data_IF_402296626783
#
_entry.id   IF_402296626783
#
_cell.length_a   1.000
_cell.length_b   1.000
_cell.length_c   1.000
_cell.angle_alpha   90.00
_cell.angle_beta   90.00
_cell.angle_gamma   90.00
#
_symmetry.space_group_name_H-M   'P 1'
#
loop_
_entity.id
_entity.type
_entity.pdbx_description
1 polymer ?
#
# COMPACT_ATOMS: atom_id res chain seq x y z
N UNK A 1 6.83 43.43 11.97
CA UNK A 1 6.12 42.39 12.66
C UNK A 1 5.85 41.21 11.53
N UNK A 2 6.94 40.75 11.38
CA UNK A 2 6.18 39.52 10.71
C UNK A 2 6.48 38.40 11.02
N UNK A 3 5.70 37.69 11.72
CA UNK A 3 5.28 36.63 11.91
C UNK A 3 5.06 35.44 10.70
N UNK A 4 6.20 35.28 9.51
CA UNK A 4 5.63 34.47 8.76
C UNK A 4 5.43 32.90 9.09
N UNK A 5 3.68 32.70 8.73
CA UNK A 5 3.82 31.22 9.31
C UNK A 5 4.70 29.97 9.41
N UNK A 6 5.27 29.17 9.73
CA UNK A 6 6.05 28.15 9.81
C UNK A 6 4.55 27.42 9.26
N UNK A 7 4.65 26.64 8.48
CA UNK A 7 3.45 25.39 8.24
C UNK A 7 4.24 24.66 9.23
N UNK A 8 3.85 24.19 10.05
CA UNK A 8 4.54 22.86 10.90
C UNK A 8 4.24 21.72 9.82
N UNK A 9 4.85 21.02 9.15
CA UNK A 9 5.04 19.86 8.42
C UNK A 9 4.37 18.86 9.80
N UNK A 10 2.83 18.68 9.85
CA UNK A 10 3.28 16.91 10.20
C UNK A 10 3.80 15.79 10.67
N UNK A 11 3.84 15.38 10.87
CA UNK A 11 4.51 13.91 10.77
C UNK A 11 3.22 13.17 10.41
N UNK A 12 3.54 11.61 9.70
CA UNK A 12 2.51 11.02 9.13
C UNK A 12 1.38 10.29 10.29
N UNK A 13 2.99 10.10 11.47
CA UNK A 13 2.85 9.17 12.42
C UNK A 13 1.77 10.29 13.88
N UNK A 14 1.79 11.71 13.35
CA UNK A 14 1.30 12.51 14.41
C UNK A 14 -0.34 12.77 13.90
N UNK A 15 -0.43 12.28 12.46
CA UNK A 15 -1.85 12.03 11.76
C UNK A 15 -2.30 11.45 12.08
N UNK A 16 -2.07 10.04 12.52
CA UNK A 16 -2.36 8.98 12.54
C UNK A 16 -2.98 8.95 14.09
N UNK A 17 -2.20 9.59 15.05
CA UNK A 17 -2.86 9.71 16.46
C UNK A 17 -3.91 10.42 16.65
N UNK A 18 -3.62 11.81 15.80
CA UNK A 18 -4.98 12.67 16.19
C UNK A 18 -6.07 12.23 15.68
N UNK A 19 -6.25 11.17 15.00
CA UNK A 19 -7.59 10.19 14.43
C UNK A 19 -8.58 11.40 13.63
N UNK A 20 -7.51 12.55 13.18
CA UNK A 20 -8.88 13.26 12.17
C UNK A 20 -8.64 13.07 10.92
N UNK A 21 -7.91 11.83 10.27
CA UNK A 21 -7.80 11.01 9.12
C UNK A 21 -8.72 9.91 9.29
N UNK A 22 -10.04 9.34 8.40
CA UNK A 22 -10.49 7.97 8.65
C UNK A 22 -9.41 6.73 7.64
N UNK A 23 -8.77 6.88 8.84
CA UNK A 23 -7.81 5.60 7.64
C UNK A 23 -8.87 4.14 7.30
N UNK A 24 -8.07 4.01 6.46
CA UNK A 24 -8.89 2.34 5.18
C UNK A 24 -7.76 1.43 5.32
N UNK A 25 -8.12 0.51 5.98
CA UNK A 25 -7.76 -0.84 5.67
C UNK A 25 -8.29 -1.81 4.42
N UNK A 26 -7.35 -1.98 3.15
CA UNK A 26 -7.31 -2.67 2.44
C UNK A 26 -6.07 -3.74 2.65
N UNK A 27 -7.05 -4.82 1.99
CA UNK A 27 -6.22 -6.27 1.69
C UNK A 27 -5.85 -6.45 -0.19
N UNK A 28 -6.89 -5.69 -0.60
CA UNK A 28 -7.06 -6.67 -1.93
C UNK A 28 -6.76 -5.17 -2.86
N UNK A 29 -6.73 -4.80 -4.12
CA UNK A 29 -6.63 -3.81 -4.95
C UNK A 29 -6.95 -4.29 -6.32
N UNK A 30 -8.23 -3.02 -7.07
CA UNK A 30 -7.54 -3.62 -8.68
C UNK A 30 -7.60 -2.02 -8.91
N UNK A 31 -6.76 -2.12 -10.45
CA UNK A 31 -6.16 -1.06 -11.35
C UNK A 31 -6.95 -0.48 -12.28
N UNK A 32 -7.49 0.44 -12.87
CA UNK A 32 -7.61 0.92 -13.68
C UNK A 32 -6.66 1.85 -14.53
N UNK A 33 -6.69 2.11 -15.90
CA UNK A 33 -5.93 3.05 -16.40
C UNK A 33 -6.73 4.08 -17.83
N UNK A 34 -7.00 5.02 -17.11
CA UNK A 34 -7.41 6.17 -18.56
C UNK A 34 -6.56 6.43 -19.00
N UNK A 35 -7.22 7.12 -19.80
CA UNK A 35 -6.34 8.34 -20.76
C UNK A 35 -5.33 9.18 -19.92
N UNK A 36 -6.12 9.69 -18.93
CA UNK A 36 -5.41 11.06 -18.05
C UNK A 36 -4.98 10.60 -16.26
N UNK A 37 -5.65 10.02 -15.74
CA UNK A 37 -5.05 9.24 -14.25
C UNK A 37 -5.49 7.75 -14.75
N UNK A 38 -5.16 7.33 -13.42
CA UNK A 38 -5.44 5.64 -13.06
C UNK A 38 -6.07 5.87 -11.55
N UNK A 39 -6.31 4.85 -11.79
CA UNK A 39 -8.26 4.29 -10.49
C UNK A 39 -7.56 3.15 -9.72
N UNK A 40 -7.58 3.30 -8.33
CA UNK A 40 -7.38 2.23 -7.43
C UNK A 40 -7.85 1.76 -6.85
N UNK A 41 -8.98 0.43 -7.14
CA UNK A 41 -9.90 0.23 -6.18
C UNK A 41 -9.50 -0.11 -5.22
N UNK A 42 -9.66 0.16 -3.69
CA UNK A 42 -9.18 -0.06 -2.67
C UNK A 42 -10.46 -1.52 -1.83
N UNK A 43 -10.45 -3.15 -1.91
CA UNK A 43 -11.68 -3.77 -1.39
C UNK A 43 -10.66 -4.34 0.22
N UNK A 44 -11.79 -4.97 0.75
CA UNK A 44 -11.38 -5.49 2.40
C UNK A 44 -12.11 -6.75 2.03
N UNK A 45 -11.26 -8.27 2.11
CA UNK A 45 -11.86 -9.25 1.94
C UNK A 45 -13.58 -9.52 1.00
N UNK A 46 -13.63 -9.20 -0.33
CA UNK A 46 -13.89 -8.67 -1.65
C UNK A 46 -15.11 -7.67 -1.53
N UNK A 47 -14.95 -6.86 -0.35
CA UNK A 47 -15.92 -5.83 -0.57
C UNK A 47 -15.42 -4.56 -0.79
N UNK A 48 -15.64 -3.47 -1.41
CA UNK A 48 -15.28 -2.18 -1.78
C UNK A 48 -15.31 -1.48 -0.74
N UNK A 49 -14.04 -0.86 -0.61
CA UNK A 49 -13.65 0.12 0.73
C UNK A 49 -13.38 1.77 0.33
N UNK A 50 -12.65 1.81 -0.91
CA UNK A 50 -12.48 2.93 -1.75
C UNK A 50 -12.08 3.16 -2.91
N UNK A 51 -12.34 4.24 -3.75
CA UNK A 51 -11.58 4.36 -4.69
C UNK A 51 -10.68 5.53 -4.84
N UNK A 52 -9.26 5.74 -5.42
CA UNK A 52 -8.17 6.37 -5.35
C UNK A 52 -8.31 6.99 -6.69
N UNK A 53 -8.16 7.76 -7.01
CA UNK A 53 -7.47 8.52 -8.51
C UNK A 53 -6.24 9.10 -7.98
N UNK A 54 -5.30 8.82 -9.20
CA UNK A 54 -4.01 9.55 -9.32
C UNK A 54 -3.83 9.87 -11.05
N UNK A 55 -3.39 10.97 -11.30
CA UNK A 55 -2.79 11.54 -12.26
C UNK A 55 -1.49 10.13 -12.57
N UNK A 56 -0.89 9.64 -13.89
CA UNK A 56 -0.43 8.64 -14.10
C UNK A 56 1.32 9.24 -13.54
N UNK A 57 1.68 10.14 -13.17
CA UNK A 57 3.10 11.14 -12.37
C UNK A 57 2.62 10.46 -11.02
N UNK A 58 1.66 11.17 -10.37
CA UNK A 58 1.13 10.51 -9.28
C UNK A 58 1.81 9.18 -8.94
N UNK A 59 0.69 8.24 -9.21
CA UNK A 59 0.44 7.07 -8.91
C UNK A 59 1.82 6.36 -9.95
N UNK A 60 2.94 6.53 -10.52
CA UNK A 60 3.92 6.41 -10.81
C UNK A 60 5.02 6.50 -9.53
N UNK A 61 5.29 7.71 -9.09
CA UNK A 61 5.97 8.21 -7.33
C UNK A 61 5.05 7.45 -6.59
N UNK A 62 3.99 7.27 -6.42
CA UNK A 62 3.51 6.61 -4.89
C UNK A 62 4.19 4.96 -5.04
N UNK A 63 3.86 4.44 -6.15
CA UNK A 63 3.98 3.11 -6.91
C UNK A 63 5.98 2.57 -6.24
N UNK A 64 6.35 3.63 -6.60
CA UNK A 64 8.38 3.29 -6.71
C UNK A 64 8.82 3.99 -4.79
N UNK A 65 7.80 4.93 -4.38
CA UNK A 65 7.83 5.18 -2.94
C UNK A 65 7.29 3.86 -2.23
N UNK A 66 6.59 3.28 -2.31
CA UNK A 66 6.04 1.95 -1.81
C UNK A 66 6.54 1.02 -1.40
N UNK A 67 7.38 0.81 -3.03
CA UNK A 67 8.15 -0.48 -3.42
C UNK A 67 9.33 -0.13 -2.34
N UNK A 68 9.98 0.89 -2.52
CA UNK A 68 11.35 1.03 -1.64
C UNK A 68 11.19 0.58 -0.21
N UNK A 69 9.80 1.14 0.36
CA UNK A 69 9.49 1.32 1.56
C UNK A 69 9.54 -0.19 2.19
N UNK A 70 8.95 -0.83 1.09
CA UNK A 70 8.62 -3.36 0.99
C UNK A 70 9.93 -3.21 1.38
N UNK A 71 10.95 -2.74 0.34
CA UNK A 71 12.40 -3.45 0.28
C UNK A 71 12.95 -3.03 1.19
N UNK A 72 12.74 -2.00 2.14
CA UNK A 72 13.56 -1.37 2.59
C UNK A 72 13.33 -2.62 4.19
N UNK A 73 12.14 -2.95 4.82
CA UNK A 73 11.25 -3.37 5.68
C UNK A 73 11.45 -5.12 5.48
N UNK A 74 11.30 -5.61 4.50
CA UNK A 74 12.43 -7.01 3.97
C UNK A 74 13.78 -7.16 4.60
N UNK A 75 14.42 -6.14 4.21
CA UNK A 75 15.98 -6.32 4.22
C UNK A 75 16.32 -6.01 5.81
N UNK A 76 15.55 -4.71 6.70
CA UNK A 76 15.66 -4.70 7.86
C UNK A 76 15.13 -6.52 8.57
N UNK A 77 13.91 -6.99 8.52
CA UNK A 77 13.34 -7.96 9.16
C UNK A 77 14.11 -9.21 8.92
N UNK A 78 14.62 -9.45 7.56
CA UNK A 78 15.06 -10.33 6.82
C UNK A 78 14.25 -11.40 6.13
N UNK A 79 13.11 -11.14 5.99
CA UNK A 79 11.76 -11.38 5.64
C UNK A 79 10.98 -11.05 3.95
N UNK A 80 10.96 -12.39 3.10
CA UNK A 80 10.48 -11.53 2.19
C UNK A 80 9.10 -11.67 2.45
N UNK A 81 8.35 -10.86 1.71
CA UNK A 81 6.89 -10.70 1.69
C UNK A 81 6.63 -10.81 0.05
N UNK A 82 5.70 -12.03 0.19
CA UNK A 82 5.40 -13.03 -1.22
C UNK A 82 4.12 -11.73 -2.06
N UNK A 83 4.46 -11.55 -3.35
CA UNK A 83 2.92 -11.45 -3.96
C UNK A 83 1.93 -12.08 -4.11
N UNK A 84 0.67 -11.35 -4.31
CA UNK A 84 -0.79 -12.38 -4.23
C UNK A 84 -0.46 -13.24 -5.22
N UNK A 85 0.23 -13.47 -6.17
CA UNK A 85 0.15 -14.71 -6.83
C UNK A 85 1.32 -15.30 -6.96
N UNK A 86 2.27 -15.43 -6.17
CA UNK A 86 3.09 -15.98 -5.56
C UNK A 86 2.69 -17.32 -4.35
N UNK A 87 1.56 -16.49 -3.03
CA UNK A 87 0.67 -17.17 -2.57
C UNK A 87 -0.08 -18.45 -2.51
N UNK A 88 -0.96 -18.28 -4.12
CA UNK A 88 -1.72 -19.09 -5.02
C UNK A 88 -1.03 -20.18 -4.80
N UNK A 89 0.38 -19.69 -5.78
CA UNK A 89 1.58 -21.21 -6.18
C UNK A 89 1.55 -22.26 -4.60
N UNK A 90 2.01 -21.26 -3.43
CA UNK A 90 2.61 -21.49 -2.80
C UNK A 90 0.96 -21.75 -1.77
N UNK A 91 0.10 -22.12 -2.03
CA UNK A 91 -1.11 -22.70 -1.16
C UNK A 91 -1.33 -23.94 -2.46
N UNK A 92 -1.27 -24.13 -3.65
CA UNK A 92 -1.56 -25.41 -4.67
C UNK A 92 -0.29 -26.34 -4.55
N UNK A 93 0.91 -25.64 -4.05
CA UNK A 93 2.29 -26.68 -3.81
C UNK A 93 1.65 -28.00 -2.73
N UNK A 94 1.32 -28.96 -2.84
CA UNK A 94 1.14 -30.20 -2.29
C UNK A 94 2.49 -30.48 -0.83
N UNK A 95 1.84 -30.99 0.07
CA UNK A 95 2.68 -30.98 1.65
C UNK A 95 3.59 -32.39 1.11
N UNK A 96 4.62 -32.20 0.32
CA UNK A 96 5.62 -33.03 0.67
C UNK A 96 6.60 -33.11 1.66
N UNK A 97 6.05 -33.27 3.48
CA UNK A 97 6.72 -33.85 3.76
C UNK A 97 5.40 -34.31 5.33
N UNK A 98 4.87 -35.95 4.55
CA UNK A 98 4.75 -36.53 5.80
C UNK A 98 4.71 -37.71 5.89
N UNK A 99 5.86 -38.62 5.24
CA UNK A 99 6.37 -39.89 5.47
C UNK A 99 7.14 -40.33 5.57
N UNK A 100 8.12 -39.96 6.89
CA UNK A 100 9.06 -41.64 7.59
C UNK A 100 8.57 -41.05 9.01
#
# INVERSE_FOLDING_TARGET
MDSEKEEQKQTVTELIKSGELNSIYFNEFGIGVSKHDIFILLRRNGKEEAILNASHITAKSFVDSLGEALRKFEAKTNQTIPISDEIEILMEAPDETNDR
#
